data_IF_913640780683
#
_entry.id   IF_913640780683
#
_cell.length_a   1.000
_cell.length_b   1.000
_cell.length_c   1.000
_cell.angle_alpha   90.00
_cell.angle_beta   90.00
_cell.angle_gamma   90.00
#
_symmetry.space_group_name_H-M   'P 1'
#
loop_
_entity.id
_entity.type
_entity.pdbx_description
1 polymer ?
#
# COMPACT_ATOMS: atom_id res chain seq x y z
N UNK A 1 -14.03 18.70 23.77
CA UNK A 1 -12.60 18.08 23.34
C UNK A 1 -13.02 16.56 23.86
N UNK A 2 -13.54 15.61 22.76
CA UNK A 2 -13.51 14.31 23.38
C UNK A 2 -11.84 13.96 23.73
N UNK A 3 -11.56 12.74 24.42
CA UNK A 3 -10.50 12.38 25.02
C UNK A 3 -9.59 11.35 23.97
N UNK A 4 -8.60 11.70 23.73
CA UNK A 4 -7.87 10.88 23.16
C UNK A 4 -7.59 9.65 23.46
N UNK A 5 -8.45 8.66 22.86
CA UNK A 5 -8.33 7.26 23.32
C UNK A 5 -6.62 6.84 22.91
N UNK A 6 -6.31 6.79 24.38
CA UNK A 6 -5.25 6.15 23.87
C UNK A 6 -4.82 4.61 24.20
N UNK A 7 -5.32 3.97 23.08
CA UNK A 7 -5.01 2.58 22.71
C UNK A 7 -3.92 1.88 22.98
N UNK A 8 -3.85 1.26 23.70
CA UNK A 8 -2.79 -0.06 24.13
C UNK A 8 -2.84 -0.83 23.20
N UNK A 9 -1.05 -1.77 22.86
CA UNK A 9 -1.21 -2.63 22.24
C UNK A 9 -2.36 -3.85 21.50
N UNK A 10 -2.76 -4.41 23.02
CA UNK A 10 -4.16 -5.10 22.58
C UNK A 10 -4.96 -4.64 22.33
N UNK A 11 -5.47 -3.36 22.42
CA UNK A 11 -6.71 -2.73 21.78
C UNK A 11 -6.30 -2.61 20.40
N UNK A 12 -5.77 -2.32 19.55
CA UNK A 12 -4.95 -1.94 18.27
C UNK A 12 -5.04 -3.53 17.49
N UNK A 13 -4.63 -4.50 18.35
CA UNK A 13 -4.90 -5.95 18.52
C UNK A 13 -6.39 -6.63 17.70
N UNK A 14 -7.41 -6.00 18.71
CA UNK A 14 -8.22 -6.41 18.49
C UNK A 14 -9.18 -5.79 17.57
N UNK A 15 -8.87 -4.58 17.32
CA UNK A 15 -9.31 -3.58 16.34
C UNK A 15 -8.83 -4.22 15.08
N UNK A 16 -7.46 -4.72 14.70
CA UNK A 16 -6.85 -5.14 13.73
C UNK A 16 -7.94 -6.70 13.20
N UNK A 17 -7.72 -7.50 14.30
CA UNK A 17 -8.73 -8.67 14.14
C UNK A 17 -10.29 -8.32 13.26
N UNK A 18 -11.12 -7.46 13.84
CA UNK A 18 -12.00 -7.08 13.66
C UNK A 18 -12.18 -6.39 12.12
N UNK A 19 -10.85 -5.39 11.93
CA UNK A 19 -10.65 -5.07 10.42
C UNK A 19 -10.63 -6.03 9.85
N UNK A 20 -9.44 -7.36 10.01
CA UNK A 20 -9.21 -8.41 8.89
C UNK A 20 -10.52 -8.87 8.70
N UNK A 21 -11.49 -9.31 9.47
CA UNK A 21 -12.82 -10.06 9.28
C UNK A 21 -13.79 -9.43 9.15
N UNK A 22 -13.51 -8.05 8.27
CA UNK A 22 -14.43 -7.66 7.79
C UNK A 22 -14.35 -7.40 5.95
N UNK A 23 -12.98 -7.37 6.18
CA UNK A 23 -12.07 -7.58 4.70
C UNK A 23 -12.36 -8.54 4.20
N UNK A 24 -12.05 -9.60 4.93
CA UNK A 24 -11.58 -11.02 4.24
C UNK A 24 -13.22 -11.68 3.99
N UNK A 25 -14.32 -11.19 3.92
CA UNK A 25 -15.39 -11.80 4.05
C UNK A 25 -15.66 -12.61 2.57
N UNK A 26 -16.15 -13.74 2.64
CA UNK A 26 -16.79 -14.78 1.76
C UNK A 26 -18.02 -14.29 1.03
N UNK A 27 -19.11 -13.65 1.67
CA UNK A 27 -19.67 -12.82 1.01
C UNK A 27 -19.27 -11.84 0.79
N UNK A 28 -19.24 -11.45 -0.87
CA UNK A 28 -19.05 -10.05 -1.15
C UNK A 28 -19.78 -8.69 -0.81
N UNK A 29 -20.97 -9.43 -0.59
CA UNK A 29 -22.15 -8.17 0.17
C UNK A 29 -22.22 -7.53 1.13
N UNK A 30 -21.32 -8.37 1.66
CA UNK A 30 -20.71 -8.26 3.41
C UNK A 30 -19.53 -7.77 3.45
N UNK A 31 -18.63 -7.82 2.64
CA UNK A 31 -17.31 -7.29 2.59
C UNK A 31 -17.44 -5.81 2.54
N UNK A 32 -16.42 -4.89 3.14
CA UNK A 32 -15.95 -3.44 3.25
C UNK A 32 -15.23 -2.97 1.87
N UNK A 33 -15.69 -2.12 1.80
CA UNK A 33 -15.41 -1.47 0.77
C UNK A 33 -16.26 -1.66 -0.93
N UNK A 34 -17.03 -2.63 -0.08
CA UNK A 34 -17.97 -3.36 -1.55
C UNK A 34 -19.77 -3.00 -0.76
N UNK A 35 -19.74 -2.07 0.58
CA UNK A 35 -21.12 -2.01 0.57
C UNK A 35 -21.56 -0.54 0.23
N UNK A 36 -22.65 -0.03 0.86
CA UNK A 36 -23.15 1.24 0.34
C UNK A 36 -22.27 2.25 0.45
N UNK A 37 -21.61 2.29 1.81
CA UNK A 37 -20.36 3.31 2.40
C UNK A 37 -19.18 2.98 1.04
N UNK A 38 -19.29 1.98 0.94
CA UNK A 38 -17.72 1.72 0.07
C UNK A 38 -16.77 2.24 0.53
N UNK A 39 -15.34 2.59 0.28
CA UNK A 39 -14.42 2.85 0.95
C UNK A 39 -14.86 3.65 2.89
N UNK A 40 -15.65 4.18 2.60
CA UNK A 40 -16.05 5.26 3.95
C UNK A 40 -15.72 4.25 5.08
N UNK A 41 -16.60 2.68 4.64
CA UNK A 41 -16.32 1.62 5.82
C UNK A 41 -14.75 0.94 6.48
N UNK A 42 -13.78 1.04 5.59
CA UNK A 42 -12.56 1.12 5.88
C UNK A 42 -11.94 2.69 6.51
N UNK A 43 -12.24 3.71 5.99
CA UNK A 43 -11.93 4.73 6.42
C UNK A 43 -12.02 5.29 7.85
N UNK A 44 -13.39 4.84 7.95
CA UNK A 44 -14.06 4.92 9.40
C UNK A 44 -13.54 3.54 10.20
N UNK A 45 -13.31 2.91 10.17
CA UNK A 45 -13.23 1.80 10.87
C UNK A 45 -11.91 2.68 12.35
N UNK A 46 -12.05 1.83 13.41
CA UNK A 46 -11.45 2.29 14.83
C UNK A 46 -10.18 2.08 14.61
N UNK A 47 -9.77 1.30 14.19
CA UNK A 47 -8.50 0.54 13.86
C UNK A 47 -7.32 1.99 13.24
N UNK A 48 -8.35 2.65 11.89
CA UNK A 48 -7.87 3.70 11.88
C UNK A 48 -7.89 5.59 12.64
N UNK A 49 -8.00 5.19 13.68
CA UNK A 49 -8.74 6.24 14.53
C UNK A 49 -7.59 7.49 14.76
N UNK A 50 -6.51 7.31 14.37
CA UNK A 50 -5.35 7.85 14.91
C UNK A 50 -4.74 8.60 13.74
N UNK A 51 -5.03 7.98 12.25
CA UNK A 51 -4.74 8.40 10.94
C UNK A 51 -5.40 9.44 10.39
N UNK A 52 -4.68 10.64 9.63
CA UNK A 52 -5.57 11.64 9.02
C UNK A 52 -5.14 11.79 7.62
N UNK A 53 -6.18 11.41 7.33
CA UNK A 53 -6.60 10.45 5.73
C UNK A 53 -5.83 12.00 4.67
N UNK A 54 -6.05 13.27 4.84
CA UNK A 54 -5.27 14.56 4.14
C UNK A 54 -4.04 14.64 4.52
N UNK A 55 -3.46 14.43 5.36
CA UNK A 55 -1.83 14.45 5.80
C UNK A 55 -1.33 13.63 5.01
N UNK A 56 -2.04 12.12 5.33
CA UNK A 56 -1.08 11.10 3.70
C UNK A 56 -1.41 11.67 3.09
N UNK A 57 -2.10 11.70 2.18
CA UNK A 57 -2.47 12.46 1.08
C UNK A 57 -1.69 13.21 0.30
N UNK A 58 -1.30 14.56 1.23
CA UNK A 58 -0.28 15.48 1.24
C UNK A 58 1.12 15.07 1.62
N UNK A 59 1.22 13.52 1.90
CA UNK A 59 2.84 13.23 1.95
C UNK A 59 3.33 13.77 2.76
N UNK A 60 1.74 14.18 3.89
CA UNK A 60 3.11 15.51 5.59
C UNK A 60 3.15 14.27 6.59
N UNK A 61 2.62 12.87 6.43
CA UNK A 61 3.25 12.07 7.44
C UNK A 61 4.23 11.59 7.54
N UNK A 62 5.41 11.51 8.58
CA UNK A 62 6.66 10.51 8.87
C UNK A 62 6.17 9.11 8.25
N UNK A 63 7.10 8.52 7.65
CA UNK A 63 7.11 7.20 7.06
C UNK A 63 7.58 6.48 8.05
N UNK A 64 6.82 5.48 8.94
CA UNK A 64 7.59 4.66 9.59
C UNK A 64 8.91 4.38 9.05
N UNK A 65 9.33 4.15 7.84
CA UNK A 65 11.05 3.72 7.39
C UNK A 65 11.41 4.00 5.88
N UNK A 66 12.34 4.73 5.97
CA UNK A 66 13.17 5.52 5.18
C UNK A 66 14.09 4.46 4.45
N UNK A 67 14.01 4.14 3.09
CA UNK A 67 15.06 3.43 3.05
C UNK A 67 16.61 3.94 2.37
N UNK A 68 17.77 4.04 2.97
CA UNK A 68 18.95 4.54 2.76
C UNK A 68 19.60 4.42 1.91
N UNK A 69 19.86 5.11 0.94
CA UNK A 69 20.60 5.65 -0.34
C UNK A 69 22.16 4.96 0.03
N UNK A 70 22.79 3.81 -0.43
CA UNK A 70 23.79 3.28 -0.35
C UNK A 70 24.92 3.86 -1.50
N UNK A 71 24.18 4.65 -2.58
CA UNK A 71 25.10 4.98 -3.72
C UNK A 71 24.03 6.50 -3.66
N UNK A 72 25.20 7.49 -3.70
CA UNK A 72 24.32 9.22 -5.05
C UNK A 72 23.99 8.88 -6.11
N UNK A 73 23.81 7.81 -6.99
CA UNK A 73 23.56 7.55 -8.55
C UNK A 73 22.44 7.05 -8.72
N UNK A 74 21.48 7.62 -9.85
CA UNK A 74 20.48 7.47 -10.16
C UNK A 74 20.61 6.20 -10.15
N UNK A 75 20.85 4.89 -10.33
CA UNK A 75 20.90 3.75 -10.29
C UNK A 75 21.46 2.80 -8.81
N UNK A 76 20.90 3.44 -7.53
CA UNK A 76 20.86 2.03 -6.52
C UNK A 76 20.15 1.43 -6.73
N UNK A 77 20.79 0.18 -6.49
CA UNK A 77 20.24 -0.93 -6.99
C UNK A 77 19.87 -1.59 -5.27
N UNK A 78 20.20 -1.04 -4.29
CA UNK A 78 20.55 -2.09 -3.46
C UNK A 78 19.68 -2.76 -2.40
N UNK A 79 17.96 -2.16 -2.68
CA UNK A 79 17.02 -2.41 -1.91
C UNK A 79 16.38 -3.47 -3.06
N UNK A 80 17.09 -3.91 -4.35
CA UNK A 80 16.58 -4.52 -5.38
C UNK A 80 17.49 -6.16 -4.62
N UNK A 81 16.76 -7.27 -4.96
CA UNK A 81 17.40 -8.62 -5.18
C UNK A 81 18.47 -8.28 -6.30
N UNK A 82 19.60 -9.23 -6.05
CA UNK A 82 20.61 -9.37 -7.39
C UNK A 82 20.37 -10.59 -7.71
N UNK A 83 19.98 -10.32 -8.83
CA UNK A 83 19.99 -12.38 -9.66
C UNK A 83 21.47 -12.31 -10.26
N UNK A 84 22.05 -13.17 -9.98
CA UNK A 84 23.00 -13.87 -10.23
C UNK A 84 23.52 -14.38 -11.72
N UNK A 85 22.19 -14.26 -12.23
CA UNK A 85 21.81 -14.87 -13.73
C UNK A 85 22.50 -13.37 -14.87
N UNK A 86 23.05 -13.78 -15.94
CA UNK A 86 23.35 -13.33 -16.41
C UNK A 86 22.13 -13.45 -17.43
N UNK A 87 21.43 -12.20 -17.42
CA UNK A 87 20.00 -12.12 -18.08
C UNK A 87 20.23 -11.77 -19.88
N UNK A 88 19.96 -13.10 -20.52
CA UNK A 88 20.17 -13.48 -22.07
C UNK A 88 19.00 -12.91 -22.30
N UNK A 89 18.77 -11.59 -22.34
CA UNK A 89 17.57 -10.82 -23.64
C UNK A 89 17.40 -11.75 -25.04
N UNK A 90 16.51 -12.44 -25.32
CA UNK A 90 16.21 -12.82 -26.35
C UNK A 90 15.71 -11.79 -26.89
N UNK A 91 16.77 -11.18 -27.98
CA UNK A 91 15.86 -10.28 -29.15
C UNK A 91 14.81 -10.95 -30.44
N UNK A 92 13.70 -10.33 -29.97
CA UNK A 92 12.55 -11.25 -30.36
C UNK A 92 12.83 -10.59 -32.34
N UNK A 93 12.18 -11.62 -33.00
CA UNK A 93 12.78 -11.16 -34.55
C UNK A 93 11.28 -10.40 -34.74
N UNK A 94 10.55 -10.02 -33.98
CA UNK A 94 8.86 -9.27 -34.53
C UNK A 94 8.84 -7.92 -32.98
N UNK A 95 8.84 -7.16 -33.56
CA UNK A 95 8.77 -6.05 -32.75
C UNK A 95 7.18 -5.83 -32.29
N UNK A 96 6.92 -6.03 -31.29
CA UNK A 96 5.67 -6.45 -30.98
C UNK A 96 4.70 -5.23 -30.29
N UNK A 97 5.59 -4.41 -29.90
CA UNK A 97 5.08 -3.09 -29.64
C UNK A 97 5.63 -1.79 -30.11
N UNK A 98 6.21 -2.37 -31.53
CA UNK A 98 6.12 -0.95 -32.81
C UNK A 98 5.61 0.63 -33.11
N UNK A 99 4.25 0.45 -32.66
CA UNK A 99 3.28 1.12 -32.84
C UNK A 99 2.93 1.35 -31.52
N UNK A 100 2.67 0.43 -30.67
CA UNK A 100 2.19 0.61 -29.00
C UNK A 100 2.48 2.06 -28.43
N UNK A 101 3.62 2.65 -28.69
CA UNK A 101 3.93 4.21 -27.85
C UNK A 101 4.01 4.91 -28.78
N UNK A 102 3.73 5.04 -30.07
CA UNK A 102 3.29 5.85 -31.04
C UNK A 102 2.56 7.31 -30.58
N UNK A 103 1.98 7.12 -29.93
CA UNK A 103 0.96 8.20 -28.68
C UNK A 103 1.68 8.40 -26.80
N UNK A 104 2.68 7.81 -27.07
CA UNK A 104 3.45 8.08 -25.81
C UNK A 104 4.23 9.23 -25.44
#
# INVERSE_FOLDING_TARGET
>A
MAPEIILNKGDYYTLLKDLIQHLIQVDLSSRYGNLKNGINDIKNHHYFHDLNWLQLYHLNIKPPYQPSLLYTTYNDINHMDHSNELIHLNINDKEQFENVFDEF
#
